data_IF_098033035259
#
_entry.id   IF_098033035259
#
_cell.length_a   1.000
_cell.length_b   1.000
_cell.length_c   1.000
_cell.angle_alpha   90.00
_cell.angle_beta   90.00
_cell.angle_gamma   90.00
#
_symmetry.space_group_name_H-M   'P 1'
#
loop_
_entity.id
_entity.type
_entity.pdbx_description
1 polymer ?
#
# COMPACT_ATOMS: atom_id res chain seq x y z
N UNK A 1 4.44 -49.57 -24.78
CA UNK A 1 5.23 -48.63 -25.50
C UNK A 1 5.75 -47.98 -26.16
N UNK A 2 5.77 -46.95 -26.51
CA UNK A 2 6.10 -45.89 -26.38
C UNK A 2 5.71 -44.59 -26.29
N UNK A 3 5.34 -43.57 -25.27
CA UNK A 3 5.15 -42.19 -25.24
C UNK A 3 6.06 -41.35 -26.51
N UNK A 4 4.62 -40.82 -26.58
CA UNK A 4 5.05 -39.50 -26.92
C UNK A 4 3.78 -38.01 -26.71
N UNK A 5 3.42 -37.96 -26.47
CA UNK A 5 2.31 -37.12 -25.79
C UNK A 5 3.53 -35.83 -25.99
N UNK A 6 3.39 -35.39 -27.37
CA UNK A 6 3.48 -34.20 -27.98
C UNK A 6 2.79 -33.06 -27.05
N UNK A 7 3.30 -32.84 -25.87
CA UNK A 7 2.90 -31.72 -25.27
C UNK A 7 3.35 -30.70 -25.78
N UNK A 8 2.25 -29.61 -25.86
CA UNK A 8 2.12 -28.22 -25.63
C UNK A 8 3.83 -27.34 -25.48
N UNK A 9 4.31 -27.51 -26.55
CA UNK A 9 5.62 -26.58 -27.02
C UNK A 9 5.55 -25.27 -27.74
N UNK A 10 4.06 -24.89 -27.70
CA UNK A 10 4.08 -23.66 -28.60
C UNK A 10 2.56 -22.86 -27.68
N UNK A 11 2.78 -22.87 -26.61
CA UNK A 11 2.70 -21.68 -26.00
C UNK A 11 3.83 -20.36 -26.20
N UNK A 12 3.57 -19.80 -26.95
CA UNK A 12 5.04 -18.82 -27.23
C UNK A 12 4.76 -18.29 -25.78
N UNK A 13 6.82 -18.15 -25.64
CA UNK A 13 6.93 -17.30 -24.19
C UNK A 13 6.80 -15.41 -24.89
N UNK A 14 5.63 -14.89 -24.36
CA UNK A 14 5.15 -13.49 -24.42
C UNK A 14 4.01 -13.46 -24.11
N UNK A 15 4.14 -13.61 -22.97
CA UNK A 15 3.25 -13.07 -21.91
C UNK A 15 4.14 -11.73 -21.29
N UNK A 16 4.55 -10.87 -22.29
CA UNK A 16 5.84 -9.97 -22.04
C UNK A 16 5.18 -9.10 -20.95
N UNK A 17 6.54 -8.98 -20.03
CA UNK A 17 6.36 -8.45 -18.38
C UNK A 17 6.52 -6.66 -18.96
N UNK A 18 5.04 -6.37 -19.08
CA UNK A 18 4.49 -5.01 -18.89
C UNK A 18 3.84 -5.47 -17.50
N UNK A 19 4.41 -6.29 -16.47
CA UNK A 19 3.76 -5.62 -15.41
C UNK A 19 4.81 -4.27 -15.01
N UNK A 20 4.36 -3.18 -15.07
CA UNK A 20 4.50 -2.12 -15.23
C UNK A 20 5.22 -1.90 -13.15
N UNK A 21 6.74 -2.11 -13.25
CA UNK A 21 7.22 -1.70 -11.77
C UNK A 21 6.35 -1.15 -11.18
N UNK A 22 5.18 -1.44 -10.27
CA UNK A 22 4.41 -0.71 -9.46
C UNK A 22 5.46 -0.63 -8.14
N UNK A 23 5.77 0.63 -7.95
CA UNK A 23 6.72 1.37 -7.19
C UNK A 23 5.68 1.21 -5.73
N UNK A 24 6.47 0.33 -5.10
CA UNK A 24 6.12 -0.14 -3.43
C UNK A 24 5.47 1.05 -2.84
N UNK A 25 5.87 2.40 -3.31
CA UNK A 25 5.86 3.83 -2.61
C UNK A 25 4.36 3.88 -3.26
N UNK A 26 3.81 3.65 -4.68
CA UNK A 26 2.67 3.60 -5.06
C UNK A 26 1.48 3.06 -4.33
N UNK A 27 1.31 1.64 -3.88
CA UNK A 27 1.14 1.32 -3.08
C UNK A 27 0.37 1.73 -2.06
N UNK A 28 1.88 2.42 -1.09
CA UNK A 28 1.19 2.57 0.23
C UNK A 28 0.86 4.27 -0.03
N UNK A 29 0.89 4.76 -0.78
CA UNK A 29 0.18 6.20 -1.14
C UNK A 29 -1.56 5.62 -1.32
N UNK A 30 -1.80 4.92 -1.61
CA UNK A 30 -3.28 4.48 -2.05
C UNK A 30 -3.73 4.12 -0.60
N UNK A 31 -3.09 3.09 -0.19
CA UNK A 31 -3.19 2.79 1.65
C UNK A 31 -3.29 4.08 2.50
N UNK A 32 -2.33 5.12 2.72
CA UNK A 32 -2.23 6.43 3.22
C UNK A 32 -3.62 7.13 3.10
N UNK A 33 -3.78 7.37 1.51
CA UNK A 33 -5.43 7.97 1.62
C UNK A 33 -6.33 7.09 1.85
N UNK A 34 -6.41 5.61 1.93
CA UNK A 34 -7.43 4.71 2.87
C UNK A 34 -7.51 5.48 4.38
N UNK A 35 -6.09 4.88 4.91
CA UNK A 35 -5.90 5.68 6.13
C UNK A 35 -6.52 7.19 7.03
N UNK A 36 -5.94 7.85 6.20
CA UNK A 36 -6.78 9.10 6.27
C UNK A 36 -7.96 9.28 6.20
N UNK A 37 -8.82 8.91 5.27
CA UNK A 37 -10.15 9.00 5.21
C UNK A 37 -10.84 8.25 6.67
N UNK A 38 -10.30 7.23 7.12
CA UNK A 38 -10.53 6.45 8.14
C UNK A 38 -10.39 7.45 9.37
N UNK A 39 -9.46 8.10 9.46
CA UNK A 39 -9.03 8.90 10.88
C UNK A 39 -9.88 10.32 10.69
N UNK A 40 -10.31 10.70 9.02
CA UNK A 40 -11.22 11.83 9.44
C UNK A 40 -12.21 11.69 9.92
N UNK A 41 -12.68 10.33 9.72
CA UNK A 41 -14.08 9.78 10.30
C UNK A 41 -14.35 9.23 11.57
N UNK A 42 -13.12 9.55 12.07
CA UNK A 42 -12.85 9.43 13.78
C UNK A 42 -13.59 9.93 14.34
N UNK A 43 -14.28 9.74 15.30
CA UNK A 43 -15.03 10.85 16.43
C UNK A 43 -13.65 11.60 17.25
N UNK A 44 -13.90 13.06 16.91
CA UNK A 44 -12.83 13.63 17.36
C UNK A 44 -12.48 13.66 19.26
N UNK A 45 -13.67 13.54 19.92
CA UNK A 45 -13.64 13.22 21.58
C UNK A 45 -13.12 11.44 21.83
N UNK A 46 -13.00 11.34 20.57
CA UNK A 46 -12.05 9.46 20.90
C UNK A 46 -11.20 9.33 21.37
N UNK A 47 -10.77 8.33 22.29
CA UNK A 47 -9.30 7.97 22.73
C UNK A 47 -8.45 8.03 21.62
N UNK A 48 -9.18 6.96 20.25
CA UNK A 48 -8.20 7.07 18.96
C UNK A 48 -7.43 8.03 18.89
N UNK A 49 -8.56 8.74 18.36
CA UNK A 49 -8.33 10.17 17.48
C UNK A 49 -7.29 10.92 18.64
N UNK A 50 -7.17 11.13 19.67
CA UNK A 50 -6.75 12.10 20.68
C UNK A 50 -5.27 11.45 20.87
N UNK A 51 -4.94 9.75 20.30
CA UNK A 51 -3.77 9.36 20.30
C UNK A 51 -2.97 9.35 19.00
N UNK A 52 -3.67 9.82 17.72
CA UNK A 52 -3.50 10.08 16.47
C UNK A 52 -3.21 11.32 16.35
N UNK A 53 -3.73 12.50 16.51
CA UNK A 53 -3.78 13.68 16.63
C UNK A 53 -2.30 14.41 17.10
N UNK A 54 -1.55 14.10 17.96
CA UNK A 54 -0.38 14.74 17.57
C UNK A 54 0.65 14.10 16.76
N UNK A 55 -0.02 13.01 16.12
CA UNK A 55 1.13 12.17 15.29
C UNK A 55 1.20 13.17 13.98
N UNK A 56 -0.08 13.64 13.47
CA UNK A 56 -0.71 13.82 12.05
C UNK A 56 0.01 15.21 11.90
N UNK A 57 0.64 16.26 12.09
CA UNK A 57 1.67 16.96 11.57
C UNK A 57 2.91 15.83 11.28
N UNK A 58 3.20 14.94 11.64
CA UNK A 58 4.58 14.53 11.16
C UNK A 58 4.34 13.02 10.53
N UNK A 59 3.01 12.81 10.14
CA UNK A 59 2.33 12.04 9.21
C UNK A 59 2.42 12.61 7.72
N UNK A 60 1.74 13.98 7.98
CA UNK A 60 1.68 14.78 7.25
C UNK A 60 2.97 15.34 5.90
N UNK A 61 3.77 15.57 7.25
CA UNK A 61 5.29 15.72 6.77
C UNK A 61 6.17 14.89 5.70
N UNK A 62 5.81 13.26 6.29
CA UNK A 62 6.07 12.20 5.27
C UNK A 62 5.48 12.19 4.22
N UNK A 63 3.73 12.72 3.96
CA UNK A 63 3.05 12.70 3.09
C UNK A 63 3.53 13.67 1.58
N UNK A 64 4.24 14.86 2.55
CA UNK A 64 4.71 15.37 2.09
C UNK A 64 5.96 15.29 1.31
N UNK A 65 6.74 14.98 1.66
CA UNK A 65 7.94 14.27 1.40
C UNK A 65 7.91 13.13 0.22
N UNK A 66 6.85 12.54 -0.10
CA UNK A 66 6.33 11.13 -0.87
C UNK A 66 7.36 10.02 -0.15
N UNK A 67 7.36 10.26 0.84
CA UNK A 67 7.34 9.24 1.78
C UNK A 67 6.37 8.08 2.20
N UNK A 68 5.26 8.15 1.29
CA UNK A 68 4.09 7.58 1.81
C UNK A 68 4.08 6.07 2.78
N UNK A 69 5.39 5.03 2.63
CA UNK A 69 5.69 3.87 3.33
C UNK A 69 5.58 4.26 5.06
N UNK A 70 6.43 5.22 4.99
CA UNK A 70 7.07 5.51 6.14
C UNK A 70 5.70 6.10 6.34
N UNK A 71 4.45 6.95 6.50
CA UNK A 71 3.71 7.50 6.63
C UNK A 71 2.50 5.90 6.97
N UNK A 72 1.89 5.24 6.15
CA UNK A 72 1.47 4.26 6.60
C UNK A 72 1.87 3.34 7.50
N UNK A 73 3.60 2.86 8.26
CA UNK A 73 3.61 2.51 9.55
C UNK A 73 3.61 3.19 10.41
N UNK A 74 3.81 4.15 10.52
CA UNK A 74 3.05 5.10 11.27
C UNK A 74 1.97 5.33 12.04
N UNK A 75 0.90 5.78 10.88
CA UNK A 75 -0.53 5.87 11.22
C UNK A 75 -0.85 4.57 11.71
N UNK A 76 -0.37 3.31 10.97
CA UNK A 76 -0.81 2.12 11.35
C UNK A 76 -0.15 1.81 13.14
N UNK A 77 0.49 2.27 13.51
CA UNK A 77 1.50 1.99 14.60
C UNK A 77 0.64 2.90 15.97
N UNK A 78 -0.16 4.26 15.00
CA UNK A 78 -0.88 5.25 16.07
C UNK A 78 -2.65 4.80 15.89
N UNK A 79 -2.67 3.68 15.31
CA UNK A 79 -4.33 2.92 15.18
C UNK A 79 -4.23 2.25 16.00
N UNK A 80 -3.01 1.17 16.31
CA UNK A 80 -3.20 -0.04 17.17
C UNK A 80 -3.52 0.69 18.42
#
# INVERSE_FOLDING_TARGET
>A
MRYLTVVMLLVPFVLSAHIAEVDKNDICKIDIIKMMKFVENLDYESEKFKKIEPKLNEINSLINHEDYCSAVDKLTKALQ
#
